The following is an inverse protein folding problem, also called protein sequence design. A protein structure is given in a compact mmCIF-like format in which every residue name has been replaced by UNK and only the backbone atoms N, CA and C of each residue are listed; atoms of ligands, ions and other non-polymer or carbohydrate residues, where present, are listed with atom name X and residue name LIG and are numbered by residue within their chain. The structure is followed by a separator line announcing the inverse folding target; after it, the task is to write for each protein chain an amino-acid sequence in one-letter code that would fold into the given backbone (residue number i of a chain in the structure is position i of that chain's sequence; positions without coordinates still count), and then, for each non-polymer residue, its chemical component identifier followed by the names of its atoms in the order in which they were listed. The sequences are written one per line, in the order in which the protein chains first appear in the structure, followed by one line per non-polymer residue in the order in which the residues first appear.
data_IF_696831422509
#
_entry.id   IF_696831422509
#
_cell.length_a   1.000
_cell.length_b   1.000
_cell.length_c   1.000
_cell.angle_alpha   90.00
_cell.angle_beta   90.00
_cell.angle_gamma   90.00
#
_symmetry.space_group_name_H-M   'P 1'
#
loop_
_entity.id
_entity.type
_entity.pdbx_description
1 polymer ?
#
# COMPACT_ATOMS: atom_id res chain seq x y z
N UNK A 1 51.19 -0.07 -6.94
CA UNK A 1 49.58 0.65 -7.13
C UNK A 1 48.64 -0.23 -7.06
N UNK A 2 47.99 -0.34 -5.86
CA UNK A 2 46.64 -1.28 -5.85
C UNK A 2 45.38 0.26 -6.29
N UNK A 3 44.66 -0.58 -6.86
CA UNK A 3 43.25 0.66 -7.88
C UNK A 3 42.52 -0.48 -6.81
N UNK A 4 42.36 0.38 -5.67
CA UNK A 4 41.14 0.17 -4.26
C UNK A 4 39.85 0.98 -5.35
N UNK A 5 39.42 0.69 -6.09
CA UNK A 5 38.10 0.77 -6.48
C UNK A 5 37.12 0.30 -5.82
N UNK A 6 37.12 0.69 -4.64
CA UNK A 6 35.69 0.20 -3.94
C UNK A 6 34.70 0.44 -4.99
N UNK A 7 33.96 -0.35 -5.60
CA UNK A 7 32.15 -0.38 -6.16
C UNK A 7 31.69 -0.39 -4.84
N UNK A 8 31.41 0.76 -4.23
CA UNK A 8 30.22 0.96 -3.47
C UNK A 8 28.86 0.88 -4.14
N UNK A 9 28.27 -0.14 -4.18
CA UNK A 9 27.35 -0.36 -4.30
C UNK A 9 26.38 0.57 -4.18
N UNK A 10 25.41 1.34 -4.98
CA UNK A 10 24.13 2.06 -4.02
C UNK A 10 23.54 1.88 -3.13
N UNK A 11 23.90 2.29 -2.05
CA UNK A 11 22.85 2.20 -0.57
C UNK A 11 21.62 1.86 -1.15
N UNK A 12 21.38 0.89 -0.99
CA UNK A 12 19.51 0.91 -1.70
C UNK A 12 18.39 0.91 -0.15
N UNK A 13 18.12 1.97 -0.69
CA UNK A 13 16.70 2.32 0.30
C UNK A 13 15.31 1.24 0.40
N UNK A 14 14.87 0.42 1.75
CA UNK A 14 13.94 -0.29 1.63
C UNK A 14 12.52 0.79 1.94
N UNK A 15 11.52 0.62 0.84
CA UNK A 15 10.31 1.26 1.71
C UNK A 15 9.28 -0.01 1.74
N UNK A 16 8.41 -0.08 2.88
CA UNK A 16 7.32 -0.67 3.10
C UNK A 16 6.17 -0.01 3.07
N UNK A 17 5.15 -0.22 2.41
CA UNK A 17 4.01 0.37 2.12
C UNK A 17 2.86 -0.71 2.30
N UNK A 18 1.69 -0.45 2.79
CA UNK A 18 1.07 -1.54 2.94
C UNK A 18 -0.71 -0.86 2.86
N UNK A 19 -1.27 -1.48 1.94
CA UNK A 19 -3.01 -1.29 1.24
C UNK A 19 -3.47 -2.23 2.40
N UNK A 20 -4.68 -1.26 2.93
CA UNK A 20 -5.68 -1.82 3.41
C UNK A 20 -6.52 -1.28 3.10
N UNK A 21 -7.87 -2.11 3.44
CA UNK A 21 -9.22 -1.62 3.29
C UNK A 21 -9.96 -3.00 3.20
N UNK A 22 -11.66 -2.84 2.55
CA UNK A 22 -12.16 -3.95 2.67
C UNK A 22 -12.02 -4.99 1.47
N UNK A 23 -12.12 -6.26 1.18
CA UNK A 23 -12.78 -6.90 0.06
C UNK A 23 -12.97 -6.43 -1.07
N UNK A 24 -12.94 -6.42 -2.32
CA UNK A 24 -12.90 -6.08 -3.16
C UNK A 24 -12.91 -4.48 -3.85
N UNK A 25 -12.49 -3.51 -2.86
CA UNK A 25 -12.20 -2.30 -3.59
C UNK A 25 -10.90 -1.83 -4.69
N UNK A 26 -10.54 -2.57 -4.94
CA UNK A 26 -9.42 -2.74 -5.99
C UNK A 26 -8.02 -2.57 -5.61
N UNK A 27 -7.31 -2.70 -4.12
CA UNK A 27 -6.49 -3.11 -3.33
C UNK A 27 -5.42 -3.88 -4.64
N UNK A 28 -5.31 -5.09 -4.86
CA UNK A 28 -4.52 -5.89 -5.32
C UNK A 28 -4.92 -5.30 -6.90
N UNK A 29 -5.38 -4.46 -7.65
CA UNK A 29 -5.57 -4.00 -8.42
C UNK A 29 -4.95 -2.60 -8.98
N UNK A 30 -4.46 -2.50 -7.40
CA UNK A 30 -3.64 -0.81 -7.91
C UNK A 30 -2.00 -1.41 -7.62
N UNK A 31 -2.46 -2.22 -6.58
CA UNK A 31 -0.95 -3.18 -6.16
C UNK A 31 -0.14 -3.47 -7.99
N UNK A 32 -1.20 -4.37 -8.40
CA UNK A 32 -0.86 -4.75 -9.92
C UNK A 32 -0.47 -4.09 -10.91
N UNK A 33 -1.42 -2.34 -10.76
CA UNK A 33 -0.92 -1.62 -11.66
C UNK A 33 0.37 -1.19 -11.46
N UNK A 34 0.68 -0.26 -10.30
CA UNK A 34 1.85 -0.23 -10.00
C UNK A 34 3.45 -0.96 -10.24
N UNK A 35 2.95 -2.13 -9.85
CA UNK A 35 4.14 -3.07 -9.58
C UNK A 35 4.74 -3.70 -10.84
N UNK A 36 3.51 -4.06 -11.99
CA UNK A 36 3.62 -5.12 -13.06
C UNK A 36 3.19 -4.07 -14.09
N UNK A 37 2.72 -3.19 -14.36
CA UNK A 37 1.46 -2.53 -15.31
C UNK A 37 0.23 -2.77 -15.94
N UNK A 38 0.01 -4.11 -15.31
CA UNK A 38 -0.98 -4.60 -15.91
C UNK A 38 -2.21 -4.62 -14.86
N UNK A 39 -3.34 -4.87 -15.37
CA UNK A 39 -4.87 -4.90 -15.26
C UNK A 39 -5.65 -6.19 -14.67
N UNK A 40 -5.82 -6.47 -13.27
CA UNK A 40 -6.66 -8.20 -13.68
C UNK A 40 -7.70 -7.74 -13.83
N UNK A 41 -8.42 -8.23 -14.82
CA UNK A 41 -9.73 -8.36 -15.47
C UNK A 41 -10.99 -9.19 -14.86
N UNK A 42 -10.32 -9.86 -13.99
CA UNK A 42 -11.11 -10.80 -13.10
C UNK A 42 -10.94 -10.16 -11.85
N UNK A 43 -11.70 -10.51 -10.83
CA UNK A 43 -12.17 -10.54 -9.55
C UNK A 43 -11.17 -12.09 -8.59
N UNK A 44 -10.35 -11.74 -8.33
CA UNK A 44 -9.96 -12.49 -7.42
C UNK A 44 -9.92 -11.99 -5.73
N UNK A 45 -10.27 -12.93 -4.75
CA UNK A 45 -9.98 -12.66 -3.62
C UNK A 45 -8.69 -12.56 -3.02
N UNK A 46 -8.29 -11.72 -2.60
CA UNK A 46 -7.20 -12.09 -1.34
C UNK A 46 -7.10 -12.47 -0.66
N UNK A 47 -6.31 -14.13 -0.06
CA UNK A 47 -6.37 -14.62 0.82
C UNK A 47 -5.51 -14.23 2.10
N UNK A 48 -5.53 -13.30 2.98
CA UNK A 48 -4.38 -13.35 4.07
C UNK A 48 -3.46 -11.91 3.17
N UNK A 49 -2.37 -12.46 2.72
CA UNK A 49 -1.60 -11.55 2.20
C UNK A 49 -1.17 -11.80 0.71
N UNK A 50 -0.64 -10.82 -0.03
CA UNK A 50 0.20 -10.92 -1.10
C UNK A 50 0.95 -9.57 -1.14
N UNK A 51 2.33 -9.53 -1.95
CA UNK A 51 3.53 -9.38 -1.68
C UNK A 51 4.05 -8.83 -2.69
N UNK A 52 4.45 -7.98 -3.12
CA UNK A 52 4.77 -7.12 -4.51
C UNK A 52 6.46 -6.10 -4.25
N UNK A 53 7.12 -6.71 -5.39
CA UNK A 53 8.18 -5.37 -5.48
C UNK A 53 8.00 -4.61 -6.39
N UNK A 54 8.46 -3.34 -6.11
CA UNK A 54 8.53 -2.31 -7.25
C UNK A 54 9.94 -1.82 -6.74
N UNK A 55 11.15 -1.37 -7.79
CA UNK A 55 12.72 -0.73 -7.41
C UNK A 55 12.05 0.31 -8.43
N UNK A 56 12.16 1.49 -8.24
CA UNK A 56 11.75 3.03 -7.92
C UNK A 56 13.23 3.59 -8.06
N UNK A 57 13.66 4.48 -8.88
CA UNK A 57 14.66 5.71 -9.40
C UNK A 57 13.97 7.02 -8.97
N UNK A 58 14.66 7.70 -7.83
CA UNK A 58 13.91 9.13 -7.42
C UNK A 58 15.39 10.00 -8.34
N UNK A 59 15.27 11.31 -8.21
CA UNK A 59 16.31 12.00 -8.79
C UNK A 59 17.70 12.11 -8.05
N UNK A 60 18.70 12.31 -8.15
CA UNK A 60 20.10 12.18 -7.46
C UNK A 60 20.48 10.56 -7.83
N UNK A 61 19.96 9.79 -8.37
CA UNK A 61 20.35 8.39 -8.38
C UNK A 61 19.90 7.40 -7.39
N UNK A 62 18.86 8.24 -6.52
CA UNK A 62 18.57 7.65 -5.24
C UNK A 62 17.69 5.78 -5.33
N UNK A 63 18.12 4.91 -5.24
CA UNK A 63 17.19 3.60 -5.42
C UNK A 63 16.76 3.16 -4.47
N UNK A 64 15.40 2.95 -4.72
CA UNK A 64 14.10 2.44 -3.59
C UNK A 64 13.54 1.32 -4.00
N UNK A 65 13.78 -0.03 -2.91
CA UNK A 65 13.18 -1.32 -3.31
C UNK A 65 11.45 -0.41 -2.64
N UNK A 66 10.85 -0.78 -3.16
CA UNK A 66 9.27 -0.61 -3.08
C UNK A 66 8.97 -1.88 -2.68
N UNK A 67 8.08 -2.59 -1.06
CA UNK A 67 7.55 -3.81 -0.89
C UNK A 67 6.03 -2.96 -0.85
N UNK A 68 5.52 -3.42 -1.29
CA UNK A 68 3.91 -3.89 -1.70
C UNK A 68 3.08 -5.01 -0.68
N UNK A 69 2.19 -4.76 0.14
CA UNK A 69 2.13 -5.85 1.17
C UNK A 69 0.30 -5.37 0.96
N UNK A 70 -0.41 -6.43 -0.22
CA UNK A 70 -1.69 -6.09 -0.31
C UNK A 70 -2.13 -7.43 1.04
N UNK A 71 -3.06 -6.59 1.80
CA UNK A 71 -3.86 -7.29 2.83
C UNK A 71 -5.57 -7.53 2.39
N UNK A 72 -5.59 -9.32 2.42
CA UNK A 72 -6.77 -9.34 2.43
C UNK A 72 -7.56 -8.37 3.15
N UNK A 73 -9.16 -8.25 3.01
CA UNK A 73 -10.20 -7.31 3.59
C UNK A 73 -10.84 -8.44 4.49
N UNK A 74 -10.83 -9.06 4.73
CA UNK A 74 -11.14 -10.39 5.45
C UNK A 74 -10.11 -10.50 6.80
N UNK A 75 -9.26 -9.89 6.37
CA UNK A 75 -7.77 -10.26 7.75
C UNK A 75 -8.38 -9.51 9.00
N UNK A 76 -9.38 -8.36 8.49
CA UNK A 76 -9.41 -7.35 9.86
C UNK A 76 -9.43 -7.63 11.21
N UNK A 77 -9.64 -9.00 11.33
CA UNK A 77 -9.79 -9.42 12.81
C UNK A 77 -8.79 -10.34 13.18
N UNK A 78 -7.89 -10.48 12.20
CA UNK A 78 -6.45 -11.57 12.66
C UNK A 78 -5.97 -11.08 13.16
N UNK A 79 -5.30 -12.16 14.19
CA UNK A 79 -3.75 -11.65 14.94
C UNK A 79 -2.93 -11.26 14.39
N UNK A 80 -2.47 -11.74 13.47
CA UNK A 80 -1.74 -11.98 12.69
C UNK A 80 -1.42 -10.24 12.21
N UNK A 81 -2.06 -9.44 11.66
CA UNK A 81 -2.82 -8.33 11.27
C UNK A 81 -1.87 -7.18 11.55
N UNK A 82 -1.54 -7.01 13.12
CA UNK A 82 -0.63 -6.16 13.66
C UNK A 82 0.78 -6.46 13.47
N UNK A 83 1.10 -7.41 13.73
CA UNK A 83 2.71 -7.66 12.48
C UNK A 83 2.69 -7.63 11.27
N UNK A 84 1.92 -7.68 10.40
CA UNK A 84 2.09 -7.22 8.82
C UNK A 84 2.10 -5.63 8.67
N UNK A 85 1.50 -5.15 9.81
CA UNK A 85 1.65 -3.13 9.97
C UNK A 85 2.51 -3.12 10.52
N UNK A 86 3.10 -3.28 11.44
CA UNK A 86 4.55 -3.03 11.98
C UNK A 86 5.52 -3.11 11.18
N UNK A 87 6.15 -1.49 11.02
CA UNK A 87 7.42 -1.25 10.20
C UNK A 87 7.03 -0.74 9.19
N UNK A 88 5.61 -0.47 9.19
CA UNK A 88 5.18 0.16 7.23
C UNK A 88 5.88 1.84 7.74
N UNK A 89 6.67 1.95 6.42
CA UNK A 89 6.08 3.43 6.31
C UNK A 89 5.44 4.26 5.59
N UNK A 90 4.59 3.80 5.16
CA UNK A 90 2.98 4.14 4.18
C UNK A 90 2.14 3.24 4.15
N UNK A 91 1.04 3.58 4.79
CA UNK A 91 -0.28 3.19 4.51
C UNK A 91 -1.12 4.03 3.71
N UNK A 92 -1.36 2.85 2.84
CA UNK A 92 -3.00 3.23 1.88
C UNK A 92 -4.13 2.74 2.27
N UNK A 93 -5.05 3.35 2.95
CA UNK A 93 -6.84 2.94 3.10
C UNK A 93 -7.13 3.16 1.63
N UNK A 94 -7.95 1.68 1.34
CA UNK A 94 -8.45 1.99 -0.13
C UNK A 94 -10.10 1.91 0.71
N UNK A 95 -11.24 2.57 -0.38
CA UNK A 95 -12.01 2.39 -0.59
C UNK A 95 -12.57 2.06 -2.14
N UNK A 96 -14.00 1.95 -2.34
CA UNK A 96 -14.60 1.66 -3.48
C UNK A 96 -15.96 3.05 -3.58
N UNK A 97 -15.41 4.25 -4.17
CA UNK A 97 -16.48 5.07 -4.23
C UNK A 97 -18.08 5.32 -4.97
N UNK A 98 -18.08 3.70 -5.15
CA UNK A 98 -19.48 3.02 -5.60
C UNK A 98 -19.87 2.73 -4.06
N UNK A 99 -19.28 2.41 -2.98
CA UNK A 99 -19.20 1.52 -1.76
C UNK A 99 -19.35 2.47 -0.75
N UNK A 100 -20.19 2.89 -0.28
CA UNK A 100 -20.27 3.99 0.94
C UNK A 100 -20.09 2.90 2.15
N UNK A 101 -20.38 1.91 2.17
CA UNK A 101 -19.94 1.20 3.76
C UNK A 101 -18.12 0.94 3.69
N UNK A 102 -17.57 0.39 2.59
CA UNK A 102 -16.08 0.54 2.26
C UNK A 102 -15.73 1.64 2.76
N UNK A 103 -16.06 3.05 2.26
CA UNK A 103 -15.30 4.18 3.26
C UNK A 103 -15.56 4.45 4.54
N UNK A 104 -16.84 3.72 5.51
CA UNK A 104 -17.36 3.71 6.89
C UNK A 104 -16.25 2.69 7.43
N UNK A 105 -15.73 1.32 6.78
CA UNK A 105 -15.04 0.79 7.45
C UNK A 105 -13.62 1.18 7.75
N UNK A 106 -13.42 1.77 6.84
CA UNK A 106 -11.80 2.70 6.98
C UNK A 106 -11.56 2.97 8.40
N UNK A 107 -12.49 3.80 9.13
CA UNK A 107 -12.40 4.24 10.70
C UNK A 107 -11.26 2.73 11.50
N UNK A 108 -12.20 1.63 11.00
CA UNK A 108 -12.04 0.40 11.93
C UNK A 108 -10.10 0.02 11.70
N UNK A 109 -10.45 0.14 9.96
CA UNK A 109 -9.05 -0.07 9.56
C UNK A 109 -7.88 1.07 9.99
N UNK A 110 -8.15 2.17 10.39
CA UNK A 110 -7.30 3.56 10.90
C UNK A 110 -7.03 3.66 12.03
N UNK A 111 -8.02 2.67 13.26
CA UNK A 111 -7.81 2.29 14.24
C UNK A 111 -6.67 1.42 14.71
N UNK A 112 -6.64 0.60 14.04
CA UNK A 112 -5.92 -0.47 13.88
C UNK A 112 -4.32 -0.42 13.77
N UNK A 113 -4.21 0.24 12.66
CA UNK A 113 -3.00 1.12 12.68
C UNK A 113 -2.76 2.00 13.38
N UNK A 114 -3.37 2.51 13.90
CA UNK A 114 -3.40 3.72 15.48
C UNK A 114 -2.28 2.80 16.66
N UNK A 115 -3.27 1.66 16.79
CA UNK A 115 -2.99 1.04 18.01
C UNK A 115 -1.56 -0.02 17.62
N UNK A 116 -1.42 -0.30 16.23
CA UNK A 116 -0.03 -1.06 16.32
C UNK A 116 1.14 -0.06 16.35
N UNK A 117 0.86 1.27 16.48
CA UNK A 117 2.01 2.01 16.04
C UNK A 117 1.83 2.86 18.01
N UNK A 118 0.84 2.89 18.79
CA UNK A 118 0.86 3.14 19.82
C UNK A 118 1.08 4.49 20.13
N UNK A 119 2.61 4.89 20.73
CA UNK A 119 3.26 6.08 21.31
C UNK A 119 4.16 6.22 19.98
N UNK A 120 4.73 5.41 18.85
CA UNK A 120 5.83 5.81 17.79
C UNK A 120 5.01 6.54 16.90
N UNK A 121 5.59 7.42 16.41
CA UNK A 121 5.71 8.13 15.07
C UNK A 121 4.42 7.30 14.11
N UNK A 122 3.01 8.06 13.64
CA UNK A 122 2.65 7.09 12.85
C UNK A 122 3.26 7.41 11.12
N UNK A 123 2.94 6.24 10.40
CA UNK A 123 3.71 5.93 9.24
C UNK A 123 2.83 7.27 8.23
N UNK A 124 3.13 7.54 7.52
CA UNK A 124 1.97 8.62 6.14
C UNK A 124 1.21 7.57 5.84
N UNK A 125 0.11 8.34 5.97
CA UNK A 125 -1.55 7.61 5.74
C UNK A 125 -2.14 8.65 4.78
N UNK A 126 -2.44 7.68 3.21
CA UNK A 126 -3.09 8.33 2.34
C UNK A 126 -4.50 7.43 2.09
N UNK A 127 -5.41 8.33 2.01
CA UNK A 127 -6.63 7.83 1.64
C UNK A 127 -6.62 7.36 0.09
N UNK A 128 -7.50 7.04 -0.83
CA UNK A 128 -7.53 6.06 -1.77
C UNK A 128 -8.58 6.45 -2.20
N UNK A 129 -9.92 6.83 -2.72
CA UNK A 129 -10.98 6.41 -3.09
C UNK A 129 -10.99 6.16 -5.06
N UNK A 130 -10.72 4.60 -4.81
CA UNK A 130 -11.07 3.92 -5.82
C UNK A 130 -12.25 3.82 -6.50
N UNK A 131 -12.58 3.67 -8.05
CA UNK A 131 -13.50 3.78 -8.57
C UNK A 131 -13.52 2.02 -9.47
N UNK A 132 -14.04 1.18 -8.79
CA UNK A 132 -14.62 -0.11 -9.98
C UNK A 132 -15.76 0.81 -10.57
N UNK A 133 -15.38 0.71 -11.79
CA UNK A 133 -16.13 0.75 -13.11
C UNK A 133 -16.39 -0.15 -13.70
N UNK A 134 -17.36 -0.77 -14.55
CA UNK A 134 -17.80 -1.82 -14.88
C UNK A 134 -17.18 -1.48 -16.48
N UNK A 135 -16.63 -2.60 -17.19
CA UNK A 135 -15.14 -2.92 -17.52
C UNK A 135 -15.22 -2.21 -19.13
N UNK A 136 -15.88 -0.84 -19.18
CA UNK A 136 -15.58 0.18 -20.10
C UNK A 136 -14.30 1.25 -19.91
N UNK A 137 -13.84 1.58 -19.14
CA UNK A 137 -12.78 2.41 -19.04
C UNK A 137 -12.32 2.72 -17.47
N UNK A 138 -11.08 2.61 -17.14
CA UNK A 138 -10.57 2.69 -16.08
C UNK A 138 -10.81 3.86 -15.37
N UNK A 139 -11.30 4.54 -14.66
CA UNK A 139 -11.11 6.06 -14.23
C UNK A 139 -9.83 6.24 -13.17
N UNK A 140 -8.97 7.41 -13.12
CA UNK A 140 -7.78 7.59 -12.56
C UNK A 140 -8.18 7.86 -11.00
N UNK A 141 -7.47 7.00 -10.34
CA UNK A 141 -7.55 6.90 -8.76
C UNK A 141 -7.00 8.23 -7.96
N UNK A 142 -8.03 8.79 -7.50
CA UNK A 142 -7.91 9.72 -6.65
C UNK A 142 -7.17 9.73 -5.09
N UNK A 143 -5.94 9.76 -4.99
CA UNK A 143 -4.93 10.08 -4.06
C UNK A 143 -5.36 11.18 -3.08
N UNK A 144 -5.62 11.37 -2.14
CA UNK A 144 -5.50 12.34 -1.25
C UNK A 144 -4.77 12.18 0.03
N UNK A 145 -3.58 12.89 0.06
CA UNK A 145 -2.44 12.50 1.29
C UNK A 145 -3.19 12.91 2.83
N UNK A 146 -3.47 12.73 3.69
CA UNK A 146 -3.70 13.24 4.53
C UNK A 146 -2.09 13.51 5.08
N UNK A 147 -1.52 15.05 5.97
CA UNK A 147 -0.87 15.20 6.65
C UNK A 147 -1.20 15.17 7.88
N UNK A 148 -0.38 15.21 8.49
CA UNK A 148 -0.11 14.54 10.32
C UNK A 148 -0.86 15.88 10.81
N UNK A 149 -0.82 16.83 10.51
CA UNK A 149 -1.32 18.02 11.34
C UNK A 149 -2.54 18.76 10.77
N UNK A 150 -3.33 17.99 9.90
CA UNK A 150 -4.88 18.31 9.15
C UNK A 150 -5.92 17.52 9.84
#
# INVERSE_FOLDING_TARGET
MQDDSSDEEPEQLQCKLILLGDGAVGKTSIALRFTEDHFATQYKQTIGLDFFMKRIVLPGDIHIAMQVWDIGGQSIGSKMLGNYIYGAQVVLLCYDITNYQSFQNLEDWYRLVRRTFGSRALPYVALIGNKSAPPARPAPSRAAVLRPDD
#
